data_IF_231754230622
#
_entry.id   IF_231754230622
#
_cell.length_a   1.000
_cell.length_b   1.000
_cell.length_c   1.000
_cell.angle_alpha   90.00
_cell.angle_beta   90.00
_cell.angle_gamma   90.00
#
_symmetry.space_group_name_H-M   'P 1'
#
loop_
_entity.id
_entity.type
_entity.pdbx_description
1 polymer ?
#
# COMPACT_ATOMS: atom_id res chain seq x y z
N UNK A 1 -2.81 -14.42 -1.31
CA UNK A 1 -1.31 -13.35 -1.42
C UNK A 1 -0.81 -12.86 -0.10
N UNK A 2 0.54 -12.84 0.35
CA UNK A 2 0.31 -11.83 1.44
C UNK A 2 1.87 -11.10 1.16
N UNK A 3 1.65 -9.90 2.13
CA UNK A 3 3.28 -9.27 1.70
C UNK A 3 4.55 -10.34 1.54
N UNK A 4 5.28 -9.74 1.18
CA UNK A 4 6.58 -10.80 1.03
C UNK A 4 7.42 -10.49 2.39
N UNK A 5 7.67 -8.96 2.76
CA UNK A 5 8.23 -8.83 3.77
C UNK A 5 7.14 -7.52 3.95
N UNK A 6 7.76 -6.83 5.51
CA UNK A 6 7.25 -5.85 6.13
C UNK A 6 8.18 -4.85 6.97
N UNK A 7 7.85 -3.68 6.71
CA UNK A 7 8.60 -3.04 7.36
C UNK A 7 7.72 -1.90 8.76
N UNK A 8 8.83 -2.17 9.63
CA UNK A 8 8.55 -0.70 10.86
C UNK A 8 8.09 0.66 10.46
N UNK A 9 7.57 1.19 10.91
CA UNK A 9 7.66 3.02 11.02
C UNK A 9 9.13 3.50 10.55
N UNK A 10 9.75 2.45 11.84
CA UNK A 10 11.73 3.22 11.71
C UNK A 10 12.26 3.16 10.73
N UNK A 11 11.74 2.26 10.46
CA UNK A 11 12.90 1.20 9.33
C UNK A 11 12.18 1.93 7.82
N UNK A 12 10.58 2.15 7.59
CA UNK A 12 10.25 3.04 6.48
C UNK A 12 11.01 4.38 6.84
N UNK A 13 11.09 4.87 7.40
CA UNK A 13 11.65 6.06 8.01
C UNK A 13 13.34 6.39 7.54
N UNK A 14 13.51 5.67 7.70
CA UNK A 14 15.40 5.02 6.96
C UNK A 14 15.45 4.92 5.54
N UNK A 15 14.50 3.64 5.75
CA UNK A 15 14.65 3.83 3.65
C UNK A 15 14.10 4.75 2.98
N UNK A 16 13.31 5.72 3.16
CA UNK A 16 12.72 7.08 2.81
C UNK A 16 13.53 8.55 3.14
N UNK A 17 14.83 8.22 4.08
CA UNK A 17 15.25 9.51 4.15
C UNK A 17 14.63 10.51 5.01
N UNK A 18 13.58 9.81 5.61
CA UNK A 18 12.52 10.90 6.45
C UNK A 18 12.47 10.77 8.37
N UNK A 19 11.73 11.50 8.61
CA UNK A 19 11.46 11.36 10.41
C UNK A 19 10.37 10.14 10.26
N UNK A 20 10.10 9.93 11.46
CA UNK A 20 8.98 8.83 11.77
C UNK A 20 7.69 9.67 11.86
N UNK A 21 7.72 10.75 12.30
CA UNK A 21 6.45 11.81 12.60
C UNK A 21 5.79 11.71 10.61
N UNK A 22 6.88 12.07 9.88
CA UNK A 22 6.63 12.09 8.56
C UNK A 22 5.34 11.06 7.73
N UNK A 23 6.88 9.64 8.12
CA UNK A 23 6.16 8.64 7.44
C UNK A 23 4.71 7.88 8.47
N UNK A 24 4.44 8.68 10.28
CA UNK A 24 3.00 8.54 10.17
C UNK A 24 1.87 9.61 9.53
N UNK A 25 2.44 10.73 9.09
CA UNK A 25 1.71 11.54 8.37
C UNK A 25 1.44 11.06 7.36
N UNK A 26 2.38 10.74 6.56
CA UNK A 26 1.72 9.39 5.50
C UNK A 26 0.88 8.28 5.44
N UNK A 27 1.05 7.49 6.63
CA UNK A 27 -0.33 6.87 6.89
C UNK A 27 -1.29 6.75 6.80
N UNK A 28 -1.34 8.67 7.78
CA UNK A 28 -2.47 9.07 7.96
C UNK A 28 -3.28 9.79 6.50
N UNK A 29 -2.51 10.19 5.95
CA UNK A 29 -2.73 10.69 4.29
C UNK A 29 -3.30 9.57 3.27
N UNK A 30 -3.53 8.69 3.73
CA UNK A 30 -3.43 7.15 2.96
C UNK A 30 -2.45 7.31 1.59
N UNK A 31 -1.17 7.95 2.08
CA UNK A 31 0.24 7.26 1.35
C UNK A 31 0.50 6.28 1.53
N UNK A 32 0.33 5.42 2.52
CA UNK A 32 0.80 4.22 2.90
C UNK A 32 -0.30 3.73 3.70
N UNK A 33 0.03 2.30 3.70
CA UNK A 33 -0.74 1.60 4.80
C UNK A 33 -0.34 0.74 5.51
N UNK A 34 -0.61 1.00 7.43
CA UNK A 34 0.32 0.24 8.26
C UNK A 34 -1.42 -0.59 8.31
N UNK A 35 -0.94 -1.61 8.86
CA UNK A 35 -1.45 -2.68 9.95
C UNK A 35 -1.00 -3.46 11.10
N UNK A 36 -1.68 -3.83 12.15
CA UNK A 36 -1.25 -4.66 13.09
C UNK A 36 -0.44 -5.74 12.72
N UNK A 37 1.22 -6.35 12.80
CA UNK A 37 1.06 -7.58 12.87
C UNK A 37 2.44 -7.66 13.17
N UNK A 38 2.68 -9.40 13.15
CA UNK A 38 3.62 -10.10 14.74
C UNK A 38 3.31 -10.23 15.86
N UNK A 39 4.24 -10.51 16.50
CA UNK A 39 4.16 -11.02 18.22
C UNK A 39 3.18 -9.67 19.41
N UNK A 40 3.81 -8.58 18.58
CA UNK A 40 3.70 -7.00 19.02
C UNK A 40 2.36 -6.77 18.82
N UNK A 41 1.78 -6.95 17.60
CA UNK A 41 0.82 -6.09 16.86
C UNK A 41 1.37 -4.62 16.48
N UNK A 42 2.66 -4.75 16.40
CA UNK A 42 3.19 -3.38 16.00
C UNK A 42 2.64 -3.12 14.26
N UNK A 43 2.19 -1.62 14.14
CA UNK A 43 2.17 -0.72 13.20
C UNK A 43 3.03 -1.73 11.83
N UNK A 44 2.23 -1.72 10.99
CA UNK A 44 3.85 -2.71 10.00
C UNK A 44 3.44 -2.30 8.47
N UNK A 45 4.16 -2.32 7.61
CA UNK A 45 4.02 -1.81 6.52
C UNK A 45 4.44 -2.43 5.14
N UNK A 46 3.36 -3.29 4.21
CA UNK A 46 4.13 -4.09 3.48
C UNK A 46 4.82 -3.53 2.67
N UNK A 47 6.49 -4.49 2.67
CA UNK A 47 7.43 -3.47 1.25
C UNK A 47 6.54 -3.58 -0.28
N UNK A 48 5.92 -4.12 -0.61
CA UNK A 48 5.68 -3.46 -1.86
C UNK A 48 4.64 -2.46 -2.65
N UNK A 49 4.89 -1.60 -1.04
CA UNK A 49 4.03 -0.21 -1.11
C UNK A 49 5.70 0.87 -1.28
N UNK A 50 6.18 0.25 -1.05
CA UNK A 50 8.09 0.79 -1.55
C UNK A 50 8.31 0.73 -2.84
N UNK A 51 9.15 1.07 -3.72
CA UNK A 51 9.58 1.24 -4.76
C UNK A 51 11.02 2.04 -5.01
N UNK A 52 12.10 0.95 -5.75
CA UNK A 52 13.08 2.04 -6.23
C UNK A 52 12.59 2.38 -7.71
N UNK A 53 12.67 3.88 -8.07
CA UNK A 53 12.72 4.15 -9.31
C UNK A 53 13.68 4.04 -10.17
N UNK A 54 14.86 3.85 -10.10
CA UNK A 54 16.14 3.20 -10.78
C UNK A 54 17.24 2.54 -9.68
N UNK A 55 17.94 2.10 -10.25
CA UNK A 55 19.27 1.00 -10.01
C UNK A 55 20.28 2.31 -8.96
N UNK A 56 19.99 1.67 -7.97
CA UNK A 56 20.55 2.37 -6.85
C UNK A 56 20.16 4.04 -6.29
N UNK A 57 18.63 4.41 -6.35
CA UNK A 57 17.85 5.13 -5.90
C UNK A 57 17.54 4.57 -4.86
N UNK A 58 17.42 5.59 -4.06
CA UNK A 58 16.56 5.23 -2.44
C UNK A 58 14.85 4.89 -3.01
N UNK A 59 14.59 4.30 -2.06
CA UNK A 59 13.52 3.57 -2.15
C UNK A 59 12.11 4.96 -2.06
N UNK A 60 11.28 4.42 -2.86
CA UNK A 60 10.44 5.99 -2.71
C UNK A 60 8.52 5.45 -2.53
N UNK A 61 7.52 5.86 -1.94
CA UNK A 61 6.47 5.68 -2.14
C UNK A 61 5.79 5.24 -2.75
N UNK A 62 5.28 4.33 -3.66
CA UNK A 62 4.69 4.31 -4.60
C UNK A 62 3.52 5.01 -4.81
N UNK A 63 3.47 5.84 -5.62
CA UNK A 63 2.55 6.94 -5.74
C UNK A 63 1.68 6.80 -6.25
N UNK A 64 0.71 5.67 -6.82
CA UNK A 64 -0.46 5.03 -7.32
C UNK A 64 -1.42 4.98 -6.04
N UNK A 65 -0.63 4.51 -4.91
CA UNK A 65 -1.16 3.63 -4.22
C UNK A 65 -2.71 5.10 -3.58
N UNK A 66 -1.81 6.05 -3.15
CA UNK A 66 -3.34 7.20 -2.63
C UNK A 66 -4.52 6.89 -2.90
N UNK A 67 -4.51 7.32 -4.18
CA UNK A 67 -6.26 7.31 -4.65
C UNK A 67 -7.11 5.58 -4.54
N UNK A 68 -6.35 4.73 -4.76
CA UNK A 68 -6.44 3.29 -4.60
C UNK A 68 -7.06 3.53 -3.04
N UNK A 69 -6.16 4.03 -1.85
CA UNK A 69 -6.50 3.74 -0.68
C UNK A 69 -7.50 4.04 -0.25
N UNK A 70 -7.90 5.83 -0.88
CA UNK A 70 -8.60 6.27 -0.98
C UNK A 70 -10.29 6.51 -1.09
N UNK A 71 -10.14 5.13 -2.35
CA UNK A 71 -11.64 4.47 -2.82
C UNK A 71 -11.97 3.89 -1.89
N UNK A 72 -11.08 2.76 -1.17
CA UNK A 72 -11.22 1.80 -0.95
C UNK A 72 -11.88 2.27 0.87
N UNK A 73 -11.16 3.22 1.29
CA UNK A 73 -11.74 3.80 2.43
C UNK A 73 -13.32 4.56 2.22
N UNK A 74 -13.57 4.89 1.10
CA UNK A 74 -14.57 5.81 0.67
C UNK A 74 -16.01 4.43 0.46
N UNK A 75 -15.33 3.50 0.25
CA UNK A 75 -16.72 2.13 -0.01
C UNK A 75 -16.51 1.26 1.24
N UNK A 76 -15.92 1.56 2.19
CA UNK A 76 -16.18 1.31 3.49
C UNK A 76 -15.13 0.31 4.41
N UNK A 77 -14.05 -0.12 3.18
CA UNK A 77 -13.09 -1.12 3.91
C UNK A 77 -11.85 0.19 5.26
N UNK A 78 -11.72 -0.73 6.35
CA UNK A 78 -10.70 -0.69 6.75
C UNK A 78 -9.02 -0.87 6.80
N UNK A 79 -8.77 -0.38 7.28
CA UNK A 79 -6.92 -0.96 6.67
C UNK A 79 -6.86 -2.56 6.49
N UNK A 80 -7.08 -3.27 7.62
CA UNK A 80 -6.96 -4.76 7.12
C UNK A 80 -7.47 -5.11 5.88
N UNK A 81 -9.02 -4.93 5.87
CA UNK A 81 -9.52 -5.02 4.70
C UNK A 81 -8.89 -4.45 3.49
N UNK A 82 -8.76 -3.30 3.60
CA UNK A 82 -8.00 -2.69 2.11
C UNK A 82 -6.48 -3.36 2.22
N UNK A 83 -5.73 -3.99 2.90
CA UNK A 83 -4.82 -4.79 2.54
C UNK A 83 -5.46 -6.26 2.29
N UNK A 84 -6.48 -6.96 2.76
CA UNK A 84 -6.74 -7.89 1.90
C UNK A 84 -7.00 -7.57 0.83
N UNK A 85 -7.90 -7.08 -0.23
CA UNK A 85 -8.31 -6.30 -0.97
C UNK A 85 -7.07 -6.23 -2.17
N UNK A 86 -6.20 -5.61 -1.85
CA UNK A 86 -4.83 -5.40 -2.08
C UNK A 86 -3.86 -6.61 -2.43
N UNK A 87 -4.13 -7.35 -1.88
CA UNK A 87 -3.71 -8.91 -1.75
C UNK A 87 -3.89 -9.75 -2.33
N UNK A 88 -5.21 -9.57 -2.40
CA UNK A 88 -6.21 -10.83 -3.13
C UNK A 88 -5.64 -11.01 -4.62
N UNK A 89 -6.06 -12.23 -5.22
CA UNK A 89 -6.33 -12.07 -6.74
C UNK A 89 -7.73 -11.52 -7.36
N UNK A 90 -7.62 -10.88 -8.53
CA UNK A 90 -8.48 -9.83 -8.74
C UNK A 90 -8.45 -10.55 -10.50
N UNK A 91 -10.12 -10.62 -10.31
CA UNK A 91 -10.21 -11.33 -12.13
C UNK A 91 -10.50 -10.40 -13.20
N UNK A 92 -11.06 -9.29 -12.83
CA UNK A 92 -10.14 -7.87 -13.37
C UNK A 92 -9.41 -7.41 -13.91
N UNK A 93 -8.18 -7.91 -13.19
CA UNK A 93 -6.68 -7.27 -13.43
C UNK A 93 -5.83 -8.59 -13.85
N UNK A 94 -6.45 -10.13 -13.30
CA UNK A 94 -5.79 -10.82 -13.72
C UNK A 94 -4.05 -11.14 -12.66
N UNK A 95 -4.51 -10.52 -12.22
CA UNK A 95 -3.37 -10.58 -10.62
C UNK A 95 -3.63 -9.67 -9.54
N UNK A 96 -2.86 -9.88 -8.52
CA UNK A 96 -3.15 -8.78 -7.52
C UNK A 96 -3.49 -7.32 -7.65
N UNK A 97 -4.28 -6.74 -6.84
CA UNK A 97 -4.51 -4.95 -7.08
C UNK A 97 -2.82 -4.25 -6.80
N UNK A 98 -2.06 -4.71 -5.89
CA UNK A 98 -1.02 -4.52 -5.60
C UNK A 98 0.06 -4.51 -6.74
N UNK A 99 -0.08 -5.72 -7.53
CA UNK A 99 1.18 -5.72 -8.43
C UNK A 99 0.75 -4.97 -9.48
N UNK A 100 -0.65 -4.53 -9.72
CA UNK A 100 -0.88 -3.75 -11.08
C UNK A 100 -0.67 -2.55 -10.85
N UNK A 101 -0.68 -2.40 -9.69
CA UNK A 101 -0.22 -0.90 -9.42
C UNK A 101 1.02 -0.58 -9.75
N UNK A 102 1.73 -1.38 -9.29
CA UNK A 102 3.44 -1.49 -9.23
C UNK A 102 3.59 -1.54 -10.89
N UNK A 103 2.96 -2.29 -11.43
CA UNK A 103 2.94 -2.52 -13.23
C UNK A 103 2.56 -1.08 -13.61
N UNK A 104 2.15 0.14 -13.16
CA UNK A 104 1.57 0.80 -13.74
C UNK A 104 -0.22 0.92 -13.99
N UNK A 105 -0.56 -0.41 -14.11
CA UNK A 105 -2.22 -0.34 -13.85
C UNK A 105 -3.03 0.25 -13.04
N UNK A 106 -2.58 1.92 -13.24
CA UNK A 106 -3.63 2.68 -12.04
C UNK A 106 -4.78 2.94 -12.80
N UNK A 107 -5.00 2.91 -13.51
CA UNK A 107 -6.46 3.44 -14.41
C UNK A 107 -7.67 2.07 -13.75
N UNK A 108 -7.20 0.41 -14.12
CA UNK A 108 -7.52 -0.84 -14.24
C UNK A 108 -8.03 -0.94 -12.58
N UNK A 109 -6.84 -0.53 -11.46
CA UNK A 109 -7.00 -0.67 -10.42
C UNK A 109 -8.16 -0.09 -9.62
N UNK A 110 -8.09 1.38 -10.91
CA UNK A 110 -9.48 2.38 -9.20
C UNK A 110 -10.51 1.95 -10.13
N UNK A 111 -10.50 1.55 -11.35
CA UNK A 111 -12.12 0.99 -11.57
C UNK A 111 -12.54 -0.16 -11.04
N UNK A 112 -11.51 -0.98 -10.63
CA UNK A 112 -11.30 -2.11 -10.07
C UNK A 112 -12.24 -1.99 -8.53
N UNK A 113 -11.73 -1.01 -8.09
CA UNK A 113 -11.51 -0.40 -6.58
C UNK A 113 -13.35 -0.05 -6.31
N UNK A 114 -13.67 1.01 -7.61
CA UNK A 114 -14.54 1.63 -7.76
C UNK A 114 -16.26 0.79 -8.03
N UNK A 115 -15.85 -0.30 -8.21
CA UNK A 115 -16.88 -1.15 -8.65
C UNK A 115 -16.74 -2.21 -7.17
N UNK A 116 -16.77 -1.37 -6.31
CA UNK A 116 -17.20 -2.15 -4.84
C UNK A 116 -18.23 -1.34 -4.30
N UNK A 117 -18.00 -0.31 -4.26
CA UNK A 117 -18.80 0.94 -4.47
C UNK A 117 -20.63 0.62 -4.83
N UNK A 118 -20.51 -0.28 -5.89
CA UNK A 118 -22.29 -0.60 -6.40
C UNK A 118 -22.59 -1.68 -6.19
#
# INVERSE_FOLDING_TARGET
MEPAAWYSVPEVAELLGLRQRDVRAMIKERRLLAVPHGPNAAASIPAEMLVRPGEGDRPAVLGSLQGTLTLLADSGYDDVESLRWLYAPNDELGTTPIHALREGHTHAVRRAALSLAF
#
